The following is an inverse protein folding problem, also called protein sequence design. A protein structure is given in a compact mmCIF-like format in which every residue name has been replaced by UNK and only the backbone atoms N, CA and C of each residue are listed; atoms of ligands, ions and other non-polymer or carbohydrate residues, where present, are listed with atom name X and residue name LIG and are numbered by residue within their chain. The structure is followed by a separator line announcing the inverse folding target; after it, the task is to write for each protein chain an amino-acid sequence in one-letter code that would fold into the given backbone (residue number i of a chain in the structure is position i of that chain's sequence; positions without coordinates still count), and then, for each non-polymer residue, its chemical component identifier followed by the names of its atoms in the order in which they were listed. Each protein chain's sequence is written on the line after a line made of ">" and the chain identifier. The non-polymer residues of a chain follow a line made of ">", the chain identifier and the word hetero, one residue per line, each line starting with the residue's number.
data_IF_863524006263
#
_entry.id   IF_863524006263
#
_cell.length_a   1.000
_cell.length_b   1.000
_cell.length_c   1.000
_cell.angle_alpha   90.00
_cell.angle_beta   90.00
_cell.angle_gamma   90.00
#
_symmetry.space_group_name_H-M   'P 1'
#
loop_
_entity.id
_entity.type
_entity.pdbx_description
1 polymer ?
#
# COMPACT_ATOMS: atom_id res chain seq x y z
N UNK A 1 -32.90 59.90 41.77
CA UNK A 1 -33.39 58.54 41.21
C UNK A 1 -33.03 58.52 39.49
N UNK A 2 -31.47 57.93 38.86
CA UNK A 2 -31.10 58.53 37.86
C UNK A 2 -32.07 57.14 36.70
N UNK A 3 -32.27 57.62 35.55
CA UNK A 3 -32.88 56.73 34.45
C UNK A 3 -32.35 56.02 33.98
N UNK A 4 -31.20 55.00 34.23
CA UNK A 4 -30.47 54.11 32.99
C UNK A 4 -29.88 52.70 33.59
N UNK A 5 -30.67 52.32 34.42
CA UNK A 5 -30.63 50.34 34.59
C UNK A 5 -32.52 50.35 34.14
N UNK A 6 -31.74 50.25 32.88
CA UNK A 6 -33.60 48.68 32.17
C UNK A 6 -33.03 47.70 32.48
N UNK A 7 -33.62 46.75 33.85
CA UNK A 7 -33.23 45.12 33.93
C UNK A 7 -34.30 44.54 33.01
N UNK A 8 -33.93 44.14 31.55
CA UNK A 8 -34.99 43.60 30.85
C UNK A 8 -34.53 41.76 31.58
N UNK A 9 -36.20 41.75 32.06
CA UNK A 9 -36.24 40.08 32.92
C UNK A 9 -36.55 39.64 31.37
N UNK A 10 -36.22 38.75 30.15
CA UNK A 10 -36.67 37.78 29.43
C UNK A 10 -37.03 36.73 29.95
N UNK A 11 -38.60 36.37 29.22
CA UNK A 11 -38.51 34.94 30.14
C UNK A 11 -38.10 33.47 29.22
N UNK A 12 -36.93 32.37 30.39
CA UNK A 12 -36.41 31.71 29.95
C UNK A 12 -36.47 31.29 28.90
N UNK A 13 -35.93 31.33 27.87
CA UNK A 13 -36.16 30.50 26.51
C UNK A 13 -35.54 29.28 25.96
N UNK A 14 -36.26 28.63 24.93
CA UNK A 14 -35.11 27.32 24.93
C UNK A 14 -33.98 27.77 24.29
N UNK A 15 -33.07 28.88 23.75
CA UNK A 15 -31.65 28.88 23.76
C UNK A 15 -30.62 29.10 25.13
N UNK A 16 -32.27 30.00 25.85
CA UNK A 16 -31.15 30.05 27.58
C UNK A 16 -30.88 28.51 28.04
N UNK A 17 -31.83 27.99 27.97
CA UNK A 17 -31.54 26.44 28.46
C UNK A 17 -30.51 25.66 27.66
N UNK A 18 -30.60 25.73 26.47
CA UNK A 18 -29.43 25.29 25.60
C UNK A 18 -27.84 26.10 26.03
N UNK A 19 -27.79 27.20 25.99
CA UNK A 19 -26.86 28.22 27.02
C UNK A 19 -25.90 27.42 28.53
N UNK A 20 -27.13 27.15 29.26
CA UNK A 20 -26.50 26.91 30.57
C UNK A 20 -26.40 25.51 29.90
N UNK A 21 -26.79 25.04 29.77
CA UNK A 21 -26.43 22.99 29.24
C UNK A 21 -25.22 23.50 28.50
N UNK A 22 -24.93 23.83 27.98
CA UNK A 22 -23.43 24.45 27.26
C UNK A 22 -22.34 24.54 28.28
N UNK A 23 -22.68 25.48 28.93
CA UNK A 23 -22.00 26.30 30.48
C UNK A 23 -22.24 25.66 31.50
N UNK A 24 -22.50 24.36 31.26
CA UNK A 24 -22.64 23.47 32.51
C UNK A 24 -21.83 22.10 32.08
N UNK A 25 -21.15 21.84 31.03
CA UNK A 25 -20.13 20.87 30.00
C UNK A 25 -21.49 19.79 29.63
N UNK A 26 -23.05 20.02 30.06
CA UNK A 26 -24.04 19.01 29.31
C UNK A 26 -24.77 18.49 28.31
N UNK A 27 -23.32 18.51 27.13
CA UNK A 27 -23.37 18.80 26.14
C UNK A 27 -24.49 17.56 25.54
N UNK A 28 -24.29 15.89 26.28
CA UNK A 28 -25.70 15.34 25.50
C UNK A 28 -27.36 15.68 25.71
N UNK A 29 -27.14 16.56 26.92
CA UNK A 29 -28.35 17.35 27.05
C UNK A 29 -28.93 17.98 26.19
N UNK A 30 -27.60 19.19 25.88
CA UNK A 30 -27.96 20.14 25.12
C UNK A 30 -27.92 19.88 23.72
N UNK A 31 -27.59 18.80 23.02
CA UNK A 31 -27.75 18.16 21.80
C UNK A 31 -29.29 17.61 21.55
N UNK A 32 -29.94 16.77 22.90
CA UNK A 32 -31.05 16.42 22.51
C UNK A 32 -32.36 17.39 22.81
N UNK A 33 -31.94 18.74 23.46
CA UNK A 33 -32.69 19.96 23.96
C UNK A 33 -32.61 20.68 22.51
N UNK A 34 -31.65 20.48 21.54
CA UNK A 34 -31.63 21.27 20.31
C UNK A 34 -32.23 20.48 19.21
N UNK A 35 -32.53 18.80 19.54
CA UNK A 35 -33.03 18.40 18.42
C UNK A 35 -34.47 18.46 18.38
N UNK A 36 -35.34 18.42 19.94
CA UNK A 36 -36.29 18.50 20.03
C UNK A 36 -37.24 19.88 19.85
N UNK A 37 -36.16 20.87 20.07
CA UNK A 37 -36.86 22.43 20.07
C UNK A 37 -35.95 23.05 18.73
N UNK A 38 -35.49 22.41 17.63
CA UNK A 38 -35.38 22.91 16.49
C UNK A 38 -36.20 24.12 16.04
N UNK A 39 -37.17 24.34 15.77
CA UNK A 39 -38.10 24.95 15.35
C UNK A 39 -38.19 26.31 16.23
N UNK A 40 -37.91 26.41 17.47
CA UNK A 40 -38.11 27.62 18.62
C UNK A 40 -37.06 28.23 19.06
N UNK A 41 -36.02 27.56 17.84
CA UNK A 41 -34.62 28.01 18.31
C UNK A 41 -34.04 29.16 17.40
N UNK A 42 -33.01 30.56 17.87
CA UNK A 42 -32.68 31.37 17.21
C UNK A 42 -31.37 31.40 17.40
N UNK A 43 -31.00 31.36 18.37
CA UNK A 43 -29.45 31.27 18.49
C UNK A 43 -28.36 29.98 18.49
N UNK A 44 -29.42 29.16 18.74
CA UNK A 44 -28.31 27.41 18.15
C UNK A 44 -28.61 26.57 17.34
N UNK A 45 -27.82 26.12 16.97
CA UNK A 45 -28.21 25.15 15.92
C UNK A 45 -27.36 23.61 16.55
N UNK A 46 -27.89 22.84 16.19
CA UNK A 46 -27.40 21.48 16.13
C UNK A 46 -25.89 21.52 15.63
N UNK A 47 -25.77 22.00 14.64
CA UNK A 47 -23.99 22.23 13.95
C UNK A 47 -23.27 22.82 15.44
N UNK A 48 -23.83 23.99 15.82
CA UNK A 48 -23.24 25.09 16.86
C UNK A 48 -22.80 24.16 17.98
N UNK A 49 -23.98 23.78 18.57
CA UNK A 49 -24.10 22.81 19.95
C UNK A 49 -23.02 21.58 20.03
N UNK A 50 -22.88 20.98 18.65
CA UNK A 50 -22.24 19.50 18.37
C UNK A 50 -21.06 20.04 17.63
N UNK A 51 -20.36 21.41 17.17
CA UNK A 51 -19.35 21.55 17.47
C UNK A 51 -18.36 22.00 18.46
N UNK A 52 -19.36 23.00 19.78
CA UNK A 52 -18.91 22.68 21.23
C UNK A 52 -18.44 21.68 21.66
N UNK A 53 -19.63 20.88 21.48
CA UNK A 53 -19.23 19.57 22.58
C UNK A 53 -17.71 18.63 21.73
N UNK A 54 -17.51 18.42 20.05
CA UNK A 54 -16.48 17.84 19.44
C UNK A 54 -14.86 18.80 20.36
N UNK A 55 -14.76 20.10 20.55
CA UNK A 55 -14.32 20.99 21.01
C UNK A 55 -14.05 20.72 22.61
N UNK A 56 -14.79 20.32 23.13
CA UNK A 56 -15.28 19.94 24.63
C UNK A 56 -14.26 18.41 24.64
N UNK A 57 -14.61 17.43 23.63
CA UNK A 57 -14.57 16.25 24.07
C UNK A 57 -13.26 16.35 23.90
N UNK A 58 -12.46 16.79 22.38
CA UNK A 58 -10.92 17.25 22.30
C UNK A 58 -10.42 18.21 23.79
N UNK A 59 -10.87 18.94 24.13
CA UNK A 59 -9.89 19.29 25.43
C UNK A 59 -9.80 18.41 26.58
N UNK A 60 -10.55 17.85 26.63
CA UNK A 60 -10.65 16.37 27.70
C UNK A 60 -9.88 15.07 27.46
N UNK A 61 -9.45 15.03 26.19
CA UNK A 61 -8.36 14.05 25.79
C UNK A 61 -9.41 12.77 25.35
N UNK A 62 -10.61 13.00 25.03
CA UNK A 62 -11.54 11.92 24.88
C UNK A 62 -11.88 11.97 23.37
N UNK A 63 -10.75 11.37 22.69
CA UNK A 63 -10.47 11.62 21.09
C UNK A 63 -11.27 10.46 20.74
N UNK A 64 -11.70 9.50 21.04
CA UNK A 64 -11.72 8.08 20.69
C UNK A 64 -13.77 8.37 20.44
N UNK A 65 -14.08 8.97 21.30
CA UNK A 65 -15.85 10.01 21.63
C UNK A 65 -15.71 10.93 20.65
N UNK A 66 -14.83 11.93 20.09
CA UNK A 66 -15.03 12.80 19.36
C UNK A 66 -15.01 12.24 18.16
N UNK A 67 -13.75 11.25 17.72
CA UNK A 67 -14.22 10.85 16.55
C UNK A 67 -15.47 10.22 15.99
N UNK A 68 -16.06 9.39 16.79
CA UNK A 68 -17.56 8.80 16.64
C UNK A 68 -18.95 9.90 16.50
N UNK A 69 -18.58 10.79 16.70
CA UNK A 69 -19.32 12.12 17.43
C UNK A 69 -19.64 12.69 15.95
N UNK A 70 -18.47 13.13 15.23
CA UNK A 70 -17.98 13.19 13.54
C UNK A 70 -18.99 13.18 12.33
N UNK A 71 -19.00 11.94 12.87
CA UNK A 71 -20.14 11.26 11.52
C UNK A 71 -21.31 12.14 11.70
N UNK A 72 -22.01 12.05 13.06
CA UNK A 72 -23.06 12.83 13.26
C UNK A 72 -23.27 14.05 13.26
N UNK A 73 -22.45 14.75 13.91
CA UNK A 73 -22.89 16.26 13.85
C UNK A 73 -22.30 16.81 12.38
N UNK A 74 -20.70 16.29 11.98
CA UNK A 74 -20.91 16.89 10.25
C UNK A 74 -21.28 16.55 9.41
N UNK A 75 -22.18 15.38 9.34
CA UNK A 75 -22.66 14.87 8.15
C UNK A 75 -22.11 15.03 7.09
N UNK A 76 -22.53 15.31 5.96
CA UNK A 76 -22.07 15.44 4.76
C UNK A 76 -20.81 16.52 4.72
N UNK A 77 -20.48 17.42 5.36
CA UNK A 77 -20.21 18.80 4.62
C UNK A 77 -18.63 18.95 4.89
N UNK A 78 -17.99 18.67 4.24
CA UNK A 78 -16.72 18.70 3.53
C UNK A 78 -16.06 19.69 4.43
N UNK A 79 -16.24 21.12 4.46
CA UNK A 79 -15.32 22.02 4.89
C UNK A 79 -15.21 21.87 6.19
N UNK A 80 -16.50 21.58 7.13
CA UNK A 80 -16.41 21.23 8.72
C UNK A 80 -15.64 19.97 9.11
N UNK A 81 -15.87 19.05 7.76
CA UNK A 81 -15.22 17.95 8.01
C UNK A 81 -13.21 18.57 7.97
N UNK A 82 -12.84 18.93 6.99
CA UNK A 82 -11.50 19.77 7.07
C UNK A 82 -11.24 20.31 7.93
N UNK A 83 -12.03 21.22 8.82
CA UNK A 83 -11.59 22.24 9.72
C UNK A 83 -11.49 21.41 11.18
N UNK A 84 -12.57 20.20 11.04
CA UNK A 84 -12.57 19.63 12.41
C UNK A 84 -11.01 18.26 12.29
N UNK A 85 -11.05 18.03 11.43
CA UNK A 85 -9.44 16.77 10.95
C UNK A 85 -8.38 17.41 11.19
N UNK A 86 -8.24 19.06 11.00
CA UNK A 86 -7.48 20.05 11.76
C UNK A 86 -6.82 20.07 13.09
N UNK A 87 -8.32 20.35 13.79
CA UNK A 87 -8.03 19.89 15.11
C UNK A 87 -7.73 18.49 15.93
N UNK A 88 -8.04 17.42 15.39
CA UNK A 88 -7.16 16.63 15.34
C UNK A 88 -5.69 15.90 15.07
N UNK A 89 -5.50 16.60 14.00
CA UNK A 89 -3.89 17.00 13.64
C UNK A 89 -3.19 17.80 15.00
N UNK A 90 -3.74 18.95 14.78
CA UNK A 90 -3.20 19.24 16.16
C UNK A 90 -2.94 18.92 17.43
N UNK A 91 -3.36 17.88 17.93
CA UNK A 91 -3.20 17.10 18.52
C UNK A 91 -2.95 15.50 18.44
N UNK A 92 -2.19 15.37 17.55
CA UNK A 92 -1.45 14.32 17.00
C UNK A 92 -2.66 12.53 17.32
N UNK A 93 -3.87 12.76 16.33
CA UNK A 93 -4.58 12.11 16.56
C UNK A 93 -5.68 11.96 15.70
N UNK A 94 -4.98 12.20 14.98
CA UNK A 94 -5.33 11.70 13.51
C UNK A 94 -5.64 10.00 12.90
N UNK A 95 -5.00 9.19 13.45
CA UNK A 95 -5.01 8.14 13.30
C UNK A 95 -6.60 7.54 14.01
N UNK A 96 -6.88 8.23 15.28
CA UNK A 96 -8.33 8.52 16.09
C UNK A 96 -9.36 8.58 14.93
N UNK A 97 -9.52 9.67 14.42
CA UNK A 97 -10.33 9.82 13.67
C UNK A 97 -10.41 8.85 12.42
N UNK A 98 -9.64 8.81 11.62
CA UNK A 98 -9.46 8.04 10.16
C UNK A 98 -10.36 6.93 9.76
N UNK A 99 -10.97 6.51 10.92
CA UNK A 99 -12.08 5.64 10.36
C UNK A 99 -13.21 5.95 9.98
N UNK A 100 -13.60 6.54 10.13
CA UNK A 100 -14.68 8.04 10.10
C UNK A 100 -14.63 8.53 9.11
N UNK A 101 -13.57 8.87 8.40
CA UNK A 101 -13.05 9.94 7.12
C UNK A 101 -14.17 9.86 5.91
N UNK A 102 -14.32 10.49 5.47
CA UNK A 102 -15.47 10.11 3.60
C UNK A 102 -14.44 9.56 2.99
N UNK A 103 -14.95 8.86 2.71
CA UNK A 103 -14.47 7.76 1.45
C UNK A 103 -14.36 8.06 -0.05
N UNK A 104 -16.14 8.19 -0.18
CA UNK A 104 -16.78 7.77 -1.32
C UNK A 104 -17.13 9.10 -2.09
N UNK A 105 -18.31 9.49 -1.70
CA UNK A 105 -19.35 10.36 -2.71
C UNK A 105 -19.20 11.72 -2.84
N UNK A 106 -17.91 12.30 -1.49
CA UNK A 106 -17.62 13.25 -1.39
C UNK A 106 -16.58 13.06 0.17
N UNK A 107 -15.46 13.35 -0.96
CA UNK A 107 -14.13 12.94 -0.36
C UNK A 107 -13.49 14.35 0.24
N UNK A 108 -12.41 13.92 0.96
CA UNK A 108 -12.20 15.41 1.61
C UNK A 108 -10.32 15.92 0.62
N UNK A 109 -9.97 16.90 0.79
CA UNK A 109 -8.84 17.27 0.30
C UNK A 109 -7.49 16.41 0.40
N UNK A 110 -6.89 16.03 -0.74
CA UNK A 110 -5.79 14.95 -1.22
C UNK A 110 -4.83 15.16 0.66
N UNK A 111 -4.83 16.61 0.59
CA UNK A 111 -3.90 16.57 2.04
C UNK A 111 -4.22 16.06 3.68
N UNK A 112 -5.41 15.78 3.29
CA UNK A 112 -6.24 15.43 4.50
C UNK A 112 -5.59 14.06 4.83
N UNK A 113 -5.89 13.14 3.76
CA UNK A 113 -5.68 11.68 4.17
C UNK A 113 -3.59 11.71 3.70
N UNK A 114 -3.28 12.37 3.15
CA UNK A 114 -1.73 12.61 3.53
C UNK A 114 -1.04 12.28 4.65
N UNK A 115 -1.87 13.79 5.25
CA UNK A 115 -1.77 13.89 6.90
C UNK A 115 -1.68 12.68 7.82
N UNK A 116 -3.05 11.59 7.70
CA UNK A 116 -3.56 10.78 8.25
C UNK A 116 -2.55 9.46 8.02
N UNK A 117 -1.85 9.20 6.93
CA UNK A 117 -0.90 8.50 5.83
C UNK A 117 0.73 8.89 6.45
N UNK A 118 1.01 10.01 6.39
CA UNK A 118 1.96 10.18 7.51
C UNK A 118 2.15 10.26 8.79
N UNK A 119 0.62 10.03 9.55
CA UNK A 119 0.90 9.87 11.28
C UNK A 119 1.11 8.44 11.51
N UNK A 120 0.18 7.40 11.03
CA UNK A 120 0.46 6.71 10.75
C UNK A 120 2.16 5.81 10.50
N UNK A 121 2.59 6.44 9.14
CA UNK A 121 3.96 5.87 8.87
C UNK A 121 4.94 6.45 10.00
N UNK A 122 5.04 7.01 10.64
CA UNK A 122 5.87 7.62 11.90
C UNK A 122 5.49 6.85 13.05
N UNK A 123 4.42 6.25 13.38
CA UNK A 123 4.31 5.67 14.40
C UNK A 123 3.54 4.45 14.68
N UNK A 124 3.08 3.52 13.37
CA UNK A 124 2.56 2.67 13.05
C UNK A 124 2.31 2.07 11.47
N UNK A 125 3.86 1.30 11.35
CA UNK A 125 3.91 1.21 9.86
C UNK A 125 3.05 0.06 9.57
N UNK A 126 2.25 -0.81 10.63
CA UNK A 126 1.52 -2.52 9.75
C UNK A 126 -0.10 -1.33 9.93
N UNK A 127 -0.12 -0.23 10.52
CA UNK A 127 -1.82 0.56 10.23
C UNK A 127 -1.35 1.82 9.07
N UNK A 128 -0.59 1.72 8.53
CA UNK A 128 0.02 2.49 7.14
C UNK A 128 -0.35 1.75 6.33
N UNK A 129 0.24 0.24 6.15
CA UNK A 129 -0.20 -0.53 5.26
C UNK A 129 -1.13 -0.69 5.01
N UNK A 130 -1.98 -0.90 6.14
CA UNK A 130 -3.37 -1.47 6.28
C UNK A 130 -4.39 -0.07 5.65
N UNK A 131 -4.11 0.87 5.29
CA UNK A 131 -4.53 2.11 4.55
C UNK A 131 -4.35 2.31 3.49
N UNK A 132 -3.02 1.99 2.92
CA UNK A 132 -2.79 2.12 1.89
C UNK A 132 -3.55 0.93 1.08
N UNK A 133 -3.77 -0.08 1.97
CA UNK A 133 -4.44 -1.50 1.06
C UNK A 133 -6.26 -1.05 1.05
N UNK A 134 -6.78 -0.19 2.18
CA UNK A 134 -8.00 0.18 2.06
C UNK A 134 -8.43 0.97 1.76
N UNK A 135 -7.93 2.26 1.39
CA UNK A 135 -7.83 3.51 0.66
C UNK A 135 -8.14 3.23 -0.96
N UNK A 136 -8.89 4.01 -1.32
CA UNK A 136 -8.78 4.25 -2.96
C UNK A 136 -7.35 4.83 -3.23
N UNK A 137 -6.70 5.30 -4.14
CA UNK A 137 -5.20 5.74 -4.68
C UNK A 137 -5.45 7.25 -5.09
N UNK A 138 -7.34 7.41 -5.66
CA UNK A 138 -7.36 8.78 -5.68
C UNK A 138 -7.55 9.77 -4.80
N UNK A 139 -7.69 9.59 -3.32
CA UNK A 139 -7.90 10.27 -1.84
C UNK A 139 -6.61 11.02 -2.14
N UNK A 140 -5.50 10.34 -2.38
CA UNK A 140 -4.06 11.13 -1.73
C UNK A 140 -3.03 11.08 -3.04
N UNK A 141 -1.98 12.17 -3.03
CA UNK A 141 -0.72 12.43 -4.05
C UNK A 141 -0.22 11.39 -3.84
N UNK A 142 -0.20 10.35 -4.54
CA UNK A 142 0.23 8.81 -4.71
C UNK A 142 2.32 9.35 -4.31
N UNK A 143 2.30 9.52 -5.34
CA UNK A 143 3.25 10.33 -5.38
C UNK A 143 4.46 11.27 -4.32
N UNK A 144 3.51 11.82 -3.19
CA UNK A 144 4.10 12.36 -2.10
C UNK A 144 4.22 11.21 -1.04
N UNK A 145 3.49 10.66 -0.88
CA UNK A 145 3.07 9.54 -0.36
C UNK A 145 4.49 8.62 -0.13
N UNK A 146 4.70 8.21 -1.85
CA UNK A 146 6.13 7.62 -2.19
C UNK A 146 7.15 7.96 -1.55
N UNK A 147 7.30 9.24 -1.22
CA UNK A 147 8.65 10.08 -0.98
C UNK A 147 8.91 10.33 0.93
N UNK A 148 7.55 10.43 0.89
CA UNK A 148 7.49 10.48 2.80
C UNK A 148 7.96 8.83 2.72
N UNK A 149 7.23 7.54 2.28
CA UNK A 149 7.74 6.45 2.48
C UNK A 149 9.53 6.20 2.47
N UNK A 150 10.16 6.60 1.40
CA UNK A 150 11.49 6.12 1.01
C UNK A 150 12.16 7.27 1.98
N UNK A 151 11.77 8.26 2.70
CA UNK A 151 12.77 9.03 3.43
C UNK A 151 12.28 8.31 4.87
N UNK A 152 11.19 7.67 5.21
CA UNK A 152 10.76 7.42 6.34
C UNK A 152 11.60 5.43 6.65
N UNK A 153 11.85 5.25 5.27
CA UNK A 153 12.76 3.77 5.39
C UNK A 153 14.02 4.01 5.38
N UNK A 154 14.91 5.47 5.03
CA UNK A 154 15.92 5.40 5.13
C UNK A 154 16.47 5.44 7.11
N UNK A 155 15.51 6.04 7.70
CA UNK A 155 15.87 6.55 9.24
C UNK A 155 15.07 5.28 10.07
N UNK A 156 14.56 4.23 9.45
CA UNK A 156 13.87 3.35 10.38
C UNK A 156 15.24 1.95 10.24
N UNK A 157 15.25 1.76 11.54
CA UNK A 157 16.53 0.57 11.95
C UNK A 157 15.81 -0.58 11.83
N UNK A 158 14.63 -0.86 12.61
CA UNK A 158 14.08 -2.18 12.88
C UNK A 158 13.56 -2.69 11.06
N UNK A 159 14.00 -4.27 11.21
CA UNK A 159 13.88 -4.91 9.79
C UNK A 159 12.29 -5.14 9.63
N UNK A 160 11.85 -5.39 10.87
CA UNK A 160 10.37 -5.66 10.64
C UNK A 160 9.28 -4.74 9.75
N UNK A 161 9.94 -3.79 10.55
CA UNK A 161 8.99 -2.06 9.95
C UNK A 161 9.80 -2.18 7.93
N UNK A 162 11.01 -2.09 8.12
CA UNK A 162 11.25 -2.28 6.44
C UNK A 162 10.04 -3.15 5.84
N UNK A 163 10.43 -4.46 6.19
CA UNK A 163 9.87 -5.52 5.20
C UNK A 163 8.06 -4.66 5.22
N UNK A 164 7.60 -4.63 6.37
CA UNK A 164 6.40 -3.42 6.04
C UNK A 164 6.35 -2.02 4.84
N UNK A 165 7.20 -1.44 4.88
CA UNK A 165 7.46 -0.05 4.30
C UNK A 165 7.92 -0.57 3.01
N UNK A 166 8.52 -1.63 2.89
CA UNK A 166 8.89 -1.99 1.29
C UNK A 166 7.44 -2.74 1.02
N UNK A 167 6.35 -3.06 1.40
CA UNK A 167 5.31 -4.03 0.56
C UNK A 167 4.75 -2.47 0.23
N UNK A 168 4.06 -2.08 1.30
CA UNK A 168 3.33 -0.19 1.46
C UNK A 168 4.01 0.31 -0.16
N UNK A 169 5.71 0.29 -0.40
CA UNK A 169 6.11 1.00 -1.71
C UNK A 169 5.81 0.26 -3.07
N UNK A 170 6.12 -0.75 -2.52
CA UNK A 170 5.67 -1.69 -3.90
C UNK A 170 3.94 -1.65 -4.48
N UNK A 171 3.34 -1.33 -3.38
CA UNK A 171 1.94 -1.09 -3.24
C UNK A 171 1.23 0.34 -4.39
N UNK A 172 2.65 1.49 -3.50
CA UNK A 172 2.24 2.47 -3.79
C UNK A 172 2.44 2.69 -5.47
N UNK A 173 3.59 2.26 -5.95
CA UNK A 173 4.25 2.15 -6.82
C UNK A 173 3.63 1.68 -7.82
N UNK A 174 2.53 0.56 -7.87
CA UNK A 174 1.71 -0.07 -8.32
C UNK A 174 0.69 0.35 -8.49
N UNK A 175 0.05 1.70 -8.16
CA UNK A 175 -1.29 2.53 -8.28
C UNK A 175 -0.65 3.82 -9.09
N UNK A 176 0.96 4.29 -9.06
CA UNK A 176 1.34 5.10 -9.92
C UNK A 176 1.81 4.31 -11.27
N UNK A 177 1.59 3.18 -11.51
CA UNK A 177 2.18 2.71 -12.46
C UNK A 177 3.26 2.36 -13.21
N UNK A 178 3.78 2.80 -11.77
CA UNK A 178 5.96 2.27 -11.84
C UNK A 178 6.12 1.01 -11.42
N UNK A 179 5.71 0.09 -12.58
CA UNK A 179 5.73 -1.49 -12.16
C UNK A 179 7.22 -2.00 -11.91
N UNK A 180 8.23 -1.45 -12.91
CA UNK A 180 9.81 -1.67 -12.73
C UNK A 180 9.62 -1.45 -10.92
N UNK A 181 9.23 -0.14 -10.70
CA UNK A 181 9.67 -0.46 -9.29
C UNK A 181 9.30 -1.01 -8.00
N UNK A 182 7.83 -1.10 -8.22
CA UNK A 182 7.55 -2.08 -8.01
C UNK A 182 7.35 -3.69 -7.78
N UNK A 183 8.74 -4.12 -8.66
CA UNK A 183 8.63 -5.27 -9.27
C UNK A 183 10.21 -5.19 -8.32
N UNK A 184 10.98 -4.32 -7.84
CA UNK A 184 12.36 -3.85 -7.36
C UNK A 184 11.84 -3.96 -5.79
N UNK A 185 10.91 -3.64 -5.19
CA UNK A 185 10.77 -3.95 -4.00
C UNK A 185 10.27 -4.91 -3.55
N UNK A 186 9.60 -5.71 -4.80
CA UNK A 186 9.30 -6.89 -3.57
C UNK A 186 10.11 -7.90 -4.20
N UNK A 187 11.26 -7.94 -4.64
CA UNK A 187 12.37 -9.03 -4.93
C UNK A 187 13.22 -8.00 -3.82
N UNK A 188 13.39 -6.80 -3.22
CA UNK A 188 14.23 -6.71 -2.05
C UNK A 188 13.11 -7.42 -0.73
N UNK A 189 11.81 -7.52 -0.77
CA UNK A 189 11.28 -8.70 0.31
C UNK A 189 11.62 -9.85 -0.09
N UNK A 190 12.29 -9.95 -1.03
CA UNK A 190 11.89 -11.84 -1.10
C UNK A 190 10.44 -12.57 -0.97
N UNK A 191 9.48 -11.64 -1.62
CA UNK A 191 7.74 -11.94 -1.37
C UNK A 191 7.58 -12.75 -2.78
N UNK A 192 7.27 -13.84 -2.92
CA UNK A 192 6.49 -14.44 -3.65
C UNK A 192 5.65 -13.70 -4.61
N UNK A 193 4.69 -13.33 -4.19
CA UNK A 193 3.52 -12.22 -4.92
C UNK A 193 4.21 -11.50 -6.26
N UNK A 194 5.66 -11.07 -6.00
CA UNK A 194 6.28 -10.46 -7.37
C UNK A 194 5.50 -11.31 -8.36
N UNK A 195 5.80 -12.83 -8.45
CA UNK A 195 5.04 -13.23 -9.97
C UNK A 195 3.53 -13.37 -10.02
N UNK A 196 2.67 -12.84 -8.98
CA UNK A 196 1.31 -12.81 -9.05
C UNK A 196 0.89 -11.45 -9.91
N UNK A 197 1.92 -9.85 -9.42
CA UNK A 197 1.89 -8.84 -9.59
C UNK A 197 2.39 -9.09 -11.14
N UNK A 198 3.58 -9.83 -11.79
CA UNK A 198 3.82 -9.54 -12.90
C UNK A 198 3.07 -10.58 -13.80
N UNK A 199 2.16 -11.44 -13.53
CA UNK A 199 1.49 -12.59 -14.19
C UNK A 199 -0.18 -11.55 -14.79
N UNK A 200 -0.40 -10.73 -13.27
CA UNK A 200 -2.29 -9.65 -13.73
C UNK A 200 -1.53 -8.39 -14.37
N UNK A 201 -0.32 -8.13 -14.29
CA UNK A 201 -0.02 -6.53 -14.88
C UNK A 201 0.68 -6.97 -16.41
N UNK A 202 0.80 -8.33 -16.65
CA UNK A 202 1.60 -8.76 -17.89
C UNK A 202 2.85 -7.78 -18.60
N UNK A 203 3.77 -8.13 -17.53
CA UNK A 203 4.97 -7.40 -16.83
C UNK A 203 6.08 -7.50 -17.77
N UNK A 204 6.01 -8.80 -18.21
CA UNK A 204 7.22 -9.62 -19.23
C UNK A 204 8.35 -8.62 -19.91
N UNK A 205 7.85 -7.77 -20.29
CA UNK A 205 9.01 -6.74 -20.93
C UNK A 205 9.72 -6.14 -20.04
N UNK A 206 9.11 -6.33 -18.55
CA UNK A 206 10.14 -5.33 -17.63
C UNK A 206 10.85 -6.19 -16.81
N UNK A 207 10.68 -7.31 -17.06
CA UNK A 207 11.86 -8.50 -15.97
C UNK A 207 13.06 -8.92 -16.44
N UNK A 208 13.20 -8.71 -17.77
CA UNK A 208 14.21 -8.87 -18.26
C UNK A 208 15.72 -9.00 -17.96
N UNK A 209 15.78 -7.57 -17.28
CA UNK A 209 16.88 -6.93 -16.26
C UNK A 209 16.75 -8.00 -14.63
N UNK A 210 16.02 -8.67 -14.50
CA UNK A 210 15.67 -8.91 -12.64
C UNK A 210 15.40 -10.66 -12.97
N UNK A 211 15.29 -11.23 -14.11
CA UNK A 211 15.53 -12.63 -14.53
C UNK A 211 16.30 -13.77 -13.45
N UNK A 212 17.62 -13.10 -13.26
CA UNK A 212 18.34 -13.45 -11.96
C UNK A 212 18.09 -13.67 -10.40
N UNK A 213 17.49 -12.40 -10.77
CA UNK A 213 16.85 -11.90 -9.06
C UNK A 213 15.66 -12.88 -8.73
N UNK A 214 15.15 -13.05 -9.20
CA UNK A 214 13.63 -13.81 -9.52
C UNK A 214 13.85 -14.95 -9.51
N UNK A 215 15.23 -15.78 -10.19
CA UNK A 215 15.45 -17.32 -10.30
C UNK A 215 15.68 -17.50 -8.74
N UNK A 216 16.63 -16.61 -8.07
CA UNK A 216 17.09 -17.10 -7.22
C UNK A 216 16.31 -16.71 -6.15
N UNK A 217 15.23 -15.86 -6.16
CA UNK A 217 13.78 -15.81 -5.57
C UNK A 217 12.89 -17.06 -5.75
N UNK A 218 12.52 -17.80 -7.08
CA UNK A 218 11.69 -18.93 -7.30
C UNK A 218 12.10 -19.40 -8.11
N UNK A 219 13.08 -20.07 -8.26
CA UNK A 219 13.35 -20.88 -9.65
C UNK A 219 12.25 -21.31 -10.70
N UNK A 220 11.53 -22.06 -9.77
CA UNK A 220 10.38 -23.20 -10.67
C UNK A 220 9.29 -22.27 -11.36
N UNK A 221 9.16 -21.30 -10.31
CA UNK A 221 7.75 -20.11 -10.79
C UNK A 221 8.38 -19.43 -11.62
N UNK A 222 9.67 -18.75 -11.51
CA UNK A 222 10.20 -17.98 -12.60
C UNK A 222 10.22 -18.81 -14.06
N UNK A 223 10.50 -20.20 -13.55
CA UNK A 223 10.51 -20.70 -15.42
C UNK A 223 9.04 -20.89 -16.04
N UNK A 224 8.31 -21.41 -14.98
CA UNK A 224 6.63 -21.38 -15.26
C UNK A 224 6.23 -20.13 -16.24
N UNK A 225 6.87 -19.28 -15.33
CA UNK A 225 6.51 -17.63 -15.97
C UNK A 225 6.87 -17.46 -17.43
N UNK A 226 8.43 -17.69 -17.29
CA UNK A 226 9.27 -17.51 -18.34
C UNK A 226 8.66 -18.69 -19.77
N UNK A 227 7.31 -20.04 -19.15
CA UNK A 227 7.27 -20.72 -20.59
C UNK A 227 6.06 -19.84 -21.52
N UNK A 228 5.57 -18.67 -20.70
CA UNK A 228 4.52 -18.18 -21.48
C UNK A 228 5.18 -17.33 -22.96
N UNK A 229 6.35 -17.37 -23.07
CA UNK A 229 6.89 -16.94 -24.74
C UNK A 229 7.21 -15.84 -25.01
N UNK A 230 6.71 -15.28 -23.78
CA UNK A 230 6.76 -13.38 -23.71
C UNK A 230 8.05 -13.21 -23.77
N UNK A 231 9.01 -13.62 -22.90
CA UNK A 231 10.38 -13.91 -22.94
C UNK A 231 11.38 -14.67 -24.24
N UNK A 232 12.20 -14.21 -25.21
CA UNK A 232 13.08 -15.07 -25.70
C UNK A 232 13.93 -15.56 -24.89
N UNK A 233 14.28 -17.04 -25.38
CA UNK A 233 15.28 -18.04 -24.44
C UNK A 233 16.57 -17.39 -24.72
N UNK A 234 17.04 -16.31 -25.92
CA UNK A 234 18.29 -15.68 -26.47
C UNK A 234 18.46 -14.78 -25.31
N UNK A 235 17.52 -14.41 -24.64
CA UNK A 235 17.48 -13.04 -23.52
C UNK A 235 17.61 -14.15 -22.21
N UNK A 236 17.37 -14.85 -21.70
CA UNK A 236 16.89 -15.48 -20.87
C UNK A 236 18.67 -16.02 -20.53
N UNK A 237 19.09 -16.74 -21.42
CA UNK A 237 20.21 -17.00 -21.35
C UNK A 237 21.64 -16.70 -21.33
N UNK A 238 21.24 -15.95 -22.33
CA UNK A 238 22.21 -13.87 -22.11
C UNK A 238 22.22 -13.68 -20.60
N UNK A 239 21.14 -13.70 -20.08
CA UNK A 239 20.93 -12.96 -18.55
C UNK A 239 21.92 -13.63 -17.62
N UNK A 240 21.22 -14.85 -17.85
CA UNK A 240 21.84 -16.11 -16.59
C UNK A 240 22.86 -16.66 -17.01
N UNK A 241 24.09 -15.94 -18.28
CA UNK A 241 25.25 -16.63 -18.64
C UNK A 241 26.12 -16.47 -17.55
N UNK A 242 26.16 -15.91 -16.53
CA UNK A 242 27.22 -15.49 -15.59
C UNK A 242 26.77 -16.32 -14.40
N UNK A 243 25.47 -16.82 -13.97
CA UNK A 243 25.09 -17.91 -13.28
C UNK A 243 25.17 -19.22 -13.61
N UNK A 244 26.28 -20.29 -13.83
CA UNK A 244 25.78 -21.68 -14.41
C UNK A 244 24.95 -22.47 -13.80
N UNK A 245 24.37 -22.15 -12.37
CA UNK A 245 23.61 -22.91 -11.61
C UNK A 245 22.11 -23.07 -12.04
N UNK A 246 21.49 -21.65 -12.27
CA UNK A 246 20.52 -21.07 -12.82
C UNK A 246 20.49 -21.33 -14.14
N UNK A 247 21.32 -21.52 -15.08
CA UNK A 247 21.41 -21.60 -16.51
C UNK A 247 21.04 -22.44 -16.63
N UNK A 248 21.90 -23.72 -15.96
CA UNK A 248 21.07 -25.22 -16.27
C UNK A 248 19.95 -25.44 -15.78
N UNK A 249 19.63 -24.82 -14.38
CA UNK A 249 17.97 -25.12 -14.22
C UNK A 249 16.78 -24.78 -15.24
N UNK A 250 17.26 -23.40 -15.90
CA UNK A 250 16.46 -23.03 -16.92
C UNK A 250 16.38 -24.02 -18.20
N UNK A 251 17.56 -24.37 -18.56
CA UNK A 251 17.98 -24.84 -20.16
C UNK A 251 17.47 -26.65 -19.64
N UNK A 252 17.68 -26.88 -18.57
CA UNK A 252 17.15 -28.26 -18.16
C UNK A 252 15.29 -28.29 -18.26
N UNK A 253 15.21 -27.48 -17.78
CA UNK A 253 13.45 -27.00 -18.02
C UNK A 253 12.99 -26.79 -19.26
N UNK A 254 13.70 -25.99 -20.03
CA UNK A 254 13.98 -25.65 -21.49
C UNK A 254 13.24 -27.13 -22.59
N UNK A 255 14.29 -27.74 -22.33
CA UNK A 255 14.53 -29.00 -22.75
C UNK A 255 13.81 -30.22 -22.32
N UNK A 256 12.97 -30.03 -21.65
CA UNK A 256 12.03 -30.75 -20.70
C UNK A 256 10.64 -30.72 -21.47
N UNK A 257 10.45 -29.20 -22.06
CA UNK A 257 9.22 -28.76 -22.88
C UNK A 257 8.63 -29.68 -23.87
N UNK A 258 7.01 -29.70 -23.81
CA UNK A 258 6.72 -30.18 -25.21
C UNK A 258 7.23 -29.85 -26.18
N UNK A 259 7.41 -28.45 -27.15
CA UNK A 259 8.16 -28.10 -27.99
C UNK A 259 9.78 -27.82 -27.50
N UNK A 260 10.78 -28.94 -27.97
CA UNK A 260 12.04 -28.67 -27.96
C UNK A 260 12.57 -28.07 -28.50
N UNK A 261 12.07 -27.47 -30.06
CA UNK A 261 12.49 -26.64 -31.20
C UNK A 261 13.74 -25.41 -30.53
N UNK A 262 13.32 -24.63 -29.34
CA UNK A 262 14.35 -23.90 -28.96
C UNK A 262 15.30 -24.64 -27.82
N UNK A 263 15.43 -25.34 -26.99
CA UNK A 263 16.38 -26.24 -26.69
C UNK A 263 17.45 -26.51 -27.88
N UNK A 264 17.39 -26.84 -28.54
CA UNK A 264 18.07 -27.55 -29.85
C UNK A 264 19.31 -26.62 -29.91
N UNK A 265 19.03 -24.93 -29.75
CA UNK A 265 20.10 -24.56 -30.29
C UNK A 265 21.15 -24.28 -29.44
N UNK A 266 20.85 -24.70 -27.88
CA UNK A 266 21.63 -24.84 -26.38
C UNK A 266 22.06 -26.31 -26.20
N UNK A 267 21.63 -27.21 -26.83
CA UNK A 267 22.50 -28.69 -26.59
C UNK A 267 23.55 -28.35 -26.26
N UNK A 268 24.39 -28.02 -27.36
CA UNK A 268 25.95 -27.47 -26.50
C UNK A 268 26.18 -27.41 -25.42
N UNK A 269 25.59 -26.35 -25.08
CA UNK A 269 25.87 -25.73 -23.71
C UNK A 269 25.39 -26.50 -22.35
N UNK A 270 24.34 -27.12 -22.81
CA UNK A 270 23.47 -28.27 -22.07
C UNK A 270 24.49 -29.33 -21.96
N UNK A 271 25.09 -29.90 -22.30
CA UNK A 271 26.03 -30.47 -22.24
C UNK A 271 27.26 -30.69 -21.49
N UNK A 272 27.91 -29.61 -21.65
CA UNK A 272 28.63 -28.46 -20.46
C UNK A 272 28.42 -28.41 -19.21
N UNK A 273 27.00 -27.91 -18.84
CA UNK A 273 26.21 -28.03 -17.75
C UNK A 273 26.17 -29.31 -17.25
N UNK A 274 25.48 -30.23 -17.76
CA UNK A 274 25.28 -31.30 -17.41
C UNK A 274 26.25 -32.24 -16.90
N UNK A 275 27.14 -32.08 -17.31
CA UNK A 275 28.53 -32.38 -17.05
C UNK A 275 29.10 -31.48 -15.54
N UNK A 276 28.74 -30.75 -15.56
CA UNK A 276 29.20 -29.65 -14.38
C UNK A 276 27.95 -30.54 -12.92
N UNK A 277 26.87 -30.41 -13.28
CA UNK A 277 25.63 -30.46 -12.60
C UNK A 277 24.55 -31.38 -12.18
N UNK A 278 24.80 -32.49 -13.86
CA UNK A 278 23.90 -32.96 -13.73
C UNK A 278 24.13 -34.62 -14.65
N UNK A 279 25.33 -35.64 -14.25
CA UNK A 279 26.12 -36.10 -14.84
C UNK A 279 24.84 -37.25 -15.47
N UNK A 280 24.10 -37.52 -14.58
CA UNK A 280 22.86 -38.72 -14.52
C UNK A 280 22.36 -38.60 -15.98
N UNK A 281 21.87 -37.14 -16.30
CA UNK A 281 21.29 -36.70 -17.53
C UNK A 281 22.41 -36.79 -18.63
N UNK A 282 23.21 -36.50 -18.67
CA UNK A 282 24.13 -36.37 -20.06
C UNK A 282 23.63 -37.22 -20.91
N UNK A 283 24.15 -38.36 -20.62
CA UNK A 283 24.13 -39.93 -21.64
C UNK A 283 22.81 -39.60 -22.17
N UNK A 284 21.44 -39.42 -21.67
CA UNK A 284 19.93 -39.37 -22.20
C UNK A 284 20.12 -38.65 -23.22
N UNK A 285 20.54 -36.85 -22.46
CA UNK A 285 20.53 -35.81 -23.50
C UNK A 285 21.64 -36.22 -25.38
N UNK A 286 23.24 -36.92 -24.73
CA UNK A 286 23.89 -37.47 -26.00
C UNK A 286 23.06 -38.44 -27.17
N UNK A 287 22.30 -39.13 -26.31
CA UNK A 287 21.61 -40.26 -27.06
C UNK A 287 20.40 -39.49 -28.13
N UNK A 288 19.50 -38.51 -27.94
CA UNK A 288 18.89 -37.82 -28.33
C UNK A 288 19.19 -36.78 -29.17
N UNK A 289 20.16 -36.23 -29.04
CA UNK A 289 19.69 -34.64 -29.55
C UNK A 289 21.43 -35.11 -30.64
N UNK A 290 21.47 -34.47 -32.09
CA UNK A 290 21.97 -33.87 -32.65
C UNK A 290 22.74 -32.70 -33.04
N UNK A 291 22.17 -31.42 -31.71
CA UNK A 291 22.92 -30.12 -31.91
C UNK A 291 23.21 -30.04 -31.36
N UNK A 292 24.31 -30.68 -30.96
CA UNK A 292 25.68 -30.15 -29.79
C UNK A 292 27.48 -30.82 -30.90
N UNK A 293 27.83 -29.36 -30.48
CA UNK A 293 29.47 -30.47 -31.03
C UNK A 293 30.21 -31.61 -30.70
N UNK A 294 30.06 -32.48 -31.23
CA UNK A 294 30.37 -34.13 -30.76
C UNK A 294 31.87 -33.82 -30.68
N UNK A 295 32.87 -33.41 -31.32
CA UNK A 295 33.99 -33.33 -30.47
C UNK A 295 34.65 -32.63 -29.40
N UNK A 296 33.47 -31.39 -29.15
CA UNK A 296 33.66 -30.72 -27.46
C UNK A 296 32.96 -31.82 -26.64
N UNK A 297 31.81 -32.25 -26.57
CA UNK A 297 31.03 -33.42 -25.93
C UNK A 297 31.78 -33.99 -25.44
N UNK A 298 32.70 -35.13 -26.40
CA UNK A 298 33.55 -35.80 -26.34
C UNK A 298 34.73 -35.48 -25.49
N UNK A 299 35.15 -34.59 -25.07
CA UNK A 299 36.42 -34.18 -24.90
C UNK A 299 36.15 -33.74 -23.02
N UNK A 300 34.32 -33.43 -22.90
CA UNK A 300 33.79 -33.03 -21.86
C UNK A 300 33.56 -34.16 -20.74
N UNK A 301 33.49 -35.42 -21.80
CA UNK A 301 32.86 -35.94 -21.14
C UNK A 301 34.00 -37.46 -20.83
N UNK A 302 35.89 -37.04 -21.05
CA UNK A 302 36.63 -37.57 -20.74
C UNK A 302 37.27 -37.00 -19.39
N UNK A 303 37.11 -36.18 -19.21
CA UNK A 303 37.45 -35.06 -18.01
C UNK A 303 36.96 -35.76 -16.80
#
# INVERSE_FOLDING_TARGET
>A
VSPKDIVAASPYDADDRIDWLIEHFKFEDAMEAVTSSEKDLQRHTKLSVGQSYLDHLLFLEQYQEAAKLCHNILGNNKRLWEEEVLKFARVHQLRTVSPYLPLDSNPLEPYIYEMVLYEFLKTDPEGFLSKIKEWPPVLYNVPAVVNATLEHLLVVSQQTFKSVLLEALALLYSYDNKYDKALQMYLKLGHSGVFDLIAKHNLYGVIHNMIEDLMELNADLTITLLDSGEVPPDIVVARLSSNKHLLYRYLDALDQRKDRSAAKKYHGLLVSLYADFAKDKLLALLRRSDHYPIQEALNICKD
#
